data_IF_990829884924
#
_entry.id   IF_990829884924
#
_cell.length_a   1.000
_cell.length_b   1.000
_cell.length_c   1.000
_cell.angle_alpha   90.00
_cell.angle_beta   90.00
_cell.angle_gamma   90.00
#
_symmetry.space_group_name_H-M   'P 1'
#
loop_
_entity.id
_entity.type
_entity.pdbx_description
1 polymer ?
#
# COMPACT_ATOMS: atom_id res chain seq x y z
N UNK A 1 -6.83 26.74 -131.78
CA UNK A 1 -7.77 26.68 -133.08
C UNK A 1 -7.79 27.61 -134.14
N UNK A 2 -7.24 27.80 -135.36
CA UNK A 2 -6.50 27.73 -136.24
C UNK A 2 -6.59 28.46 -136.95
N UNK A 3 -5.56 28.91 -137.59
CA UNK A 3 -4.40 28.93 -139.04
C UNK A 3 -6.21 29.38 -140.19
N UNK A 4 -5.31 29.95 -141.39
CA UNK A 4 -4.28 30.65 -142.13
C UNK A 4 -4.58 31.23 -143.41
N UNK A 5 -3.81 32.11 -143.96
CA UNK A 5 -3.35 32.25 -145.34
C UNK A 5 -4.18 33.23 -146.28
N UNK A 6 -3.95 34.17 -146.93
CA UNK A 6 -3.70 34.60 -147.89
C UNK A 6 -4.45 35.21 -149.16
N UNK A 7 -4.88 36.35 -149.86
CA UNK A 7 -3.84 36.63 -150.79
C UNK A 7 -4.39 37.70 -151.49
N UNK A 8 -3.73 38.98 -151.99
CA UNK A 8 -3.32 40.04 -153.44
C UNK A 8 -5.13 40.44 -153.50
N UNK A 9 -4.74 41.88 -153.26
CA UNK A 9 -4.94 43.46 -154.36
C UNK A 9 -5.66 42.22 -155.77
N UNK A 10 -6.46 44.01 -156.69
CA UNK A 10 -6.25 44.81 -156.80
C UNK A 10 -7.05 46.38 -156.70
N UNK A 11 -6.76 47.48 -157.90
CA UNK A 11 -7.16 48.64 -157.68
C UNK A 11 -8.34 48.95 -158.27
N UNK A 12 -8.83 49.73 -157.85
CA UNK A 12 -9.85 50.90 -158.85
C UNK A 12 -10.23 52.07 -158.01
N UNK A 13 -10.01 53.02 -157.92
CA UNK A 13 -10.40 54.15 -159.10
C UNK A 13 -11.71 54.82 -158.14
N UNK A 14 -11.20 56.32 -158.35
CA UNK A 14 -12.50 57.48 -159.07
C UNK A 14 -13.71 57.34 -158.03
N UNK A 15 -13.56 58.22 -157.16
CA UNK A 15 -14.02 59.96 -157.67
C UNK A 15 -13.61 60.77 -156.49
N UNK A 16 -13.06 61.73 -156.28
CA UNK A 16 -13.43 63.00 -156.08
C UNK A 16 -14.99 63.90 -156.33
N UNK A 17 -15.38 63.43 -155.77
CA UNK A 17 -16.93 65.03 -156.02
C UNK A 17 -16.48 65.77 -155.21
N UNK A 18 -15.92 67.29 -155.61
CA UNK A 18 -15.82 68.53 -154.79
C UNK A 18 -17.07 68.83 -153.93
N UNK A 19 -17.00 67.48 -152.97
CA UNK A 19 -17.55 67.87 -151.90
C UNK A 19 -17.17 69.23 -150.77
N UNK A 20 -17.96 70.19 -151.63
CA UNK A 20 -18.22 71.24 -150.49
C UNK A 20 -17.92 71.15 -149.49
N UNK A 21 -17.07 71.99 -148.57
CA UNK A 21 -16.62 71.78 -147.46
C UNK A 21 -17.30 71.83 -146.60
N UNK A 22 -18.77 72.28 -146.15
CA UNK A 22 -19.60 71.58 -145.08
C UNK A 22 -19.94 70.23 -145.49
N UNK A 23 -20.07 69.44 -146.49
CA UNK A 23 -20.39 67.86 -146.44
C UNK A 23 -19.49 67.18 -145.35
N UNK A 24 -18.26 67.15 -145.82
CA UNK A 24 -17.25 66.43 -145.14
C UNK A 24 -17.60 66.76 -143.88
N UNK A 25 -17.68 67.71 -143.28
CA UNK A 25 -17.42 68.44 -142.39
C UNK A 25 -19.04 67.88 -141.38
N UNK A 26 -19.92 67.91 -141.88
CA UNK A 26 -21.20 67.27 -141.64
C UNK A 26 -21.40 65.58 -141.42
N UNK A 27 -20.78 64.98 -142.17
CA UNK A 27 -20.06 63.79 -141.97
C UNK A 27 -19.42 63.49 -140.78
N UNK A 28 -18.38 64.35 -140.77
CA UNK A 28 -17.43 64.50 -139.21
C UNK A 28 -17.75 64.08 -138.15
N UNK A 29 -19.22 65.45 -137.99
CA UNK A 29 -19.87 65.65 -137.24
C UNK A 29 -20.72 64.63 -136.58
N UNK A 30 -21.53 64.10 -137.76
CA UNK A 30 -22.64 63.01 -137.94
C UNK A 30 -21.39 61.80 -137.27
N UNK A 31 -20.43 61.37 -137.58
CA UNK A 31 -19.40 60.12 -137.20
C UNK A 31 -19.26 60.61 -135.76
N UNK A 32 -18.86 61.80 -135.46
CA UNK A 32 -18.69 62.24 -134.09
C UNK A 32 -19.54 62.36 -132.79
N UNK A 33 -20.66 62.62 -133.62
CA UNK A 33 -22.30 62.30 -132.98
C UNK A 33 -22.42 61.00 -132.43
N UNK A 34 -21.84 60.12 -133.67
CA UNK A 34 -22.63 58.58 -133.71
C UNK A 34 -21.29 58.01 -132.32
N UNK A 35 -20.36 58.17 -132.48
CA UNK A 35 -19.37 58.02 -131.49
C UNK A 35 -19.06 58.22 -130.58
N UNK A 36 -19.69 59.36 -130.18
CA UNK A 36 -20.70 60.14 -128.64
C UNK A 36 -21.66 59.07 -128.46
N UNK A 37 -22.66 58.63 -129.19
CA UNK A 37 -23.85 58.40 -128.73
C UNK A 37 -23.02 56.59 -128.31
N UNK A 38 -22.63 55.98 -129.43
CA UNK A 38 -21.79 54.60 -128.89
C UNK A 38 -21.10 54.74 -127.32
N UNK A 39 -20.23 55.83 -127.24
CA UNK A 39 -19.39 55.81 -125.80
C UNK A 39 -20.42 56.28 -124.73
N UNK A 40 -22.10 56.43 -125.14
CA UNK A 40 -23.17 56.73 -124.24
C UNK A 40 -23.61 55.63 -123.89
N UNK A 41 -24.42 54.99 -124.93
CA UNK A 41 -24.55 53.90 -124.89
C UNK A 41 -23.92 52.58 -124.31
N UNK A 42 -22.59 52.88 -124.45
CA UNK A 42 -21.66 51.73 -123.69
C UNK A 42 -21.58 52.33 -121.97
N UNK A 43 -21.49 53.47 -121.60
CA UNK A 43 -21.64 53.37 -120.30
C UNK A 43 -23.01 53.47 -119.67
N UNK A 44 -24.14 53.74 -120.30
CA UNK A 44 -25.74 53.57 -119.93
C UNK A 44 -25.62 52.00 -119.87
N UNK A 45 -25.18 51.02 -120.58
CA UNK A 45 -25.31 49.44 -120.15
C UNK A 45 -24.32 49.14 -119.29
N UNK A 46 -23.10 50.04 -118.86
CA UNK A 46 -22.12 49.47 -117.79
C UNK A 46 -22.80 49.67 -116.74
N UNK A 47 -23.64 50.70 -116.58
CA UNK A 47 -24.34 51.97 -115.29
C UNK A 47 -25.54 50.62 -115.43
N UNK A 48 -26.46 50.34 -116.23
CA UNK A 48 -27.57 48.88 -115.84
C UNK A 48 -27.00 47.88 -115.53
N UNK A 49 -25.80 47.31 -115.78
CA UNK A 49 -25.08 46.14 -115.15
C UNK A 49 -24.74 46.76 -113.90
N UNK A 50 -23.82 47.67 -113.71
CA UNK A 50 -24.03 47.95 -112.31
C UNK A 50 -25.33 48.00 -111.34
N UNK A 51 -26.22 48.45 -112.05
CA UNK A 51 -27.54 48.47 -110.95
C UNK A 51 -27.88 47.28 -110.50
N UNK A 52 -28.30 46.70 -111.48
CA UNK A 52 -28.69 45.26 -111.45
C UNK A 52 -28.01 44.58 -110.40
N UNK A 53 -26.09 44.34 -110.39
CA UNK A 53 -25.66 44.25 -109.62
C UNK A 53 -25.58 44.64 -108.18
N UNK A 54 -25.86 45.83 -107.79
CA UNK A 54 -26.41 46.63 -106.96
C UNK A 54 -27.81 46.39 -106.30
N UNK A 55 -28.34 46.02 -107.01
CA UNK A 55 -29.96 45.31 -106.49
C UNK A 55 -29.73 43.98 -106.17
N UNK A 56 -29.11 42.76 -106.82
CA UNK A 56 -28.58 41.33 -106.29
C UNK A 56 -27.68 41.65 -104.92
N UNK A 57 -26.82 42.53 -104.67
CA UNK A 57 -26.04 43.00 -103.28
C UNK A 57 -27.06 43.44 -102.12
N UNK A 58 -27.90 44.59 -102.23
CA UNK A 58 -28.69 45.01 -101.90
C UNK A 58 -29.50 44.00 -101.41
N UNK A 59 -29.99 42.84 -102.03
CA UNK A 59 -31.14 41.56 -101.10
C UNK A 59 -30.65 40.89 -100.62
N UNK A 60 -29.62 40.20 -101.22
CA UNK A 60 -28.64 39.81 -100.30
C UNK A 60 -28.02 40.14 -98.58
N UNK A 61 -27.86 41.66 -98.92
CA UNK A 61 -27.71 42.44 -97.54
C UNK A 61 -28.78 42.39 -96.80
N UNK A 62 -29.71 42.68 -97.06
CA UNK A 62 -31.28 42.72 -96.50
C UNK A 62 -31.78 41.25 -96.33
N UNK A 63 -31.58 40.10 -96.44
CA UNK A 63 -31.47 38.39 -96.05
C UNK A 63 -30.34 38.52 -94.79
N UNK A 64 -29.09 39.00 -95.15
CA UNK A 64 -27.81 38.90 -94.39
C UNK A 64 -28.31 39.54 -93.25
N UNK A 65 -28.52 40.30 -93.04
CA UNK A 65 -29.57 41.53 -92.02
C UNK A 65 -30.97 41.00 -91.57
N UNK A 66 -31.73 40.10 -91.96
CA UNK A 66 -32.76 39.84 -91.25
C UNK A 66 -32.66 38.33 -90.47
N UNK A 67 -31.39 37.53 -91.16
CA UNK A 67 -30.79 36.70 -90.43
C UNK A 67 -30.01 37.04 -88.92
N UNK A 68 -29.37 38.40 -89.02
CA UNK A 68 -28.30 38.78 -88.18
C UNK A 68 -29.35 39.41 -86.78
N UNK A 69 -30.56 39.98 -87.42
CA UNK A 69 -31.83 40.77 -86.14
C UNK A 69 -32.42 39.35 -85.64
N UNK A 70 -32.72 38.44 -86.29
CA UNK A 70 -33.04 37.30 -85.86
C UNK A 70 -32.37 36.31 -84.52
N UNK A 71 -31.07 36.65 -85.44
CA UNK A 71 -29.95 36.05 -84.28
C UNK A 71 -29.67 36.78 -82.63
N UNK A 72 -29.92 38.07 -83.15
CA UNK A 72 -30.02 38.60 -81.84
C UNK A 72 -31.15 39.06 -81.15
N UNK A 73 -32.18 38.58 -81.72
CA UNK A 73 -33.54 38.41 -81.35
C UNK A 73 -33.76 36.55 -80.20
N UNK A 74 -33.23 35.94 -80.98
CA UNK A 74 -32.83 34.53 -79.72
C UNK A 74 -32.24 34.61 -78.95
N UNK A 75 -30.88 35.69 -79.24
CA UNK A 75 -29.93 35.63 -78.19
C UNK A 75 -30.56 37.26 -76.67
N UNK A 76 -31.55 37.49 -76.94
CA UNK A 76 -32.10 38.49 -76.33
C UNK A 76 -33.24 37.66 -75.21
N UNK A 77 -33.53 37.07 -76.69
CA UNK A 77 -35.03 35.66 -75.65
C UNK A 77 -34.38 34.59 -74.64
N UNK A 78 -33.17 34.13 -75.22
CA UNK A 78 -32.40 33.17 -74.50
C UNK A 78 -31.87 33.62 -73.07
N UNK A 79 -31.50 35.42 -72.70
CA UNK A 79 -31.36 36.14 -71.92
C UNK A 79 -32.49 36.27 -70.91
N UNK A 80 -33.30 36.48 -71.66
CA UNK A 80 -34.42 36.94 -71.17
C UNK A 80 -35.39 35.52 -70.02
N UNK A 81 -35.40 34.68 -70.76
CA UNK A 81 -35.53 33.21 -69.93
C UNK A 81 -34.78 33.00 -69.09
N UNK A 82 -33.21 33.14 -69.37
CA UNK A 82 -32.37 32.80 -68.06
C UNK A 82 -32.11 33.99 -66.63
N UNK A 83 -33.31 34.70 -67.38
CA UNK A 83 -33.15 36.25 -65.79
C UNK A 83 -35.02 36.04 -65.74
N UNK A 84 -35.75 35.22 -66.25
CA UNK A 84 -37.18 34.85 -65.85
C UNK A 84 -37.11 33.56 -65.34
N UNK A 85 -35.85 32.74 -65.65
CA UNK A 85 -35.71 31.02 -64.33
C UNK A 85 -35.03 31.41 -63.44
N UNK A 86 -34.45 32.32 -63.47
CA UNK A 86 -33.10 33.16 -62.13
C UNK A 86 -34.70 33.36 -61.03
N UNK A 87 -34.80 32.64 -60.28
CA UNK A 87 -35.56 31.98 -59.19
C UNK A 87 -35.88 33.56 -58.36
N UNK A 88 -36.57 35.03 -58.41
CA UNK A 88 -36.53 36.54 -57.93
C UNK A 88 -36.33 36.36 -56.34
N UNK A 89 -35.06 35.56 -56.01
CA UNK A 89 -34.94 36.18 -54.35
C UNK A 89 -35.28 37.44 -54.02
N UNK A 90 -36.57 37.63 -52.93
CA UNK A 90 -36.94 38.55 -52.60
C UNK A 90 -36.56 39.21 -51.60
N UNK A 91 -36.25 40.47 -51.49
CA UNK A 91 -35.08 40.94 -50.30
C UNK A 91 -35.94 40.44 -49.35
N UNK A 92 -37.40 40.24 -48.80
CA UNK A 92 -37.65 39.59 -47.54
C UNK A 92 -37.19 38.08 -47.61
N UNK A 93 -36.90 36.93 -48.03
CA UNK A 93 -36.46 36.01 -48.11
C UNK A 93 -34.75 35.82 -47.82
N UNK A 94 -33.86 37.06 -48.46
CA UNK A 94 -32.49 37.30 -47.87
C UNK A 94 -32.73 37.79 -46.48
N UNK A 95 -33.59 38.35 -46.27
CA UNK A 95 -33.89 39.22 -44.49
C UNK A 95 -34.33 38.38 -43.73
N UNK A 96 -34.80 37.03 -44.09
CA UNK A 96 -35.39 36.23 -43.40
C UNK A 96 -34.05 34.95 -43.22
N UNK A 97 -33.40 34.64 -44.21
CA UNK A 97 -31.98 34.51 -44.12
C UNK A 97 -30.86 34.52 -43.32
N UNK A 98 -30.92 35.96 -43.46
CA UNK A 98 -30.03 36.32 -42.73
C UNK A 98 -30.22 36.73 -40.89
N UNK A 99 -31.45 37.01 -40.71
CA UNK A 99 -31.88 36.53 -39.30
C UNK A 99 -32.01 35.37 -39.07
N UNK A 100 -32.39 34.29 -39.86
CA UNK A 100 -31.92 32.59 -39.43
C UNK A 100 -30.59 32.25 -38.98
N UNK A 101 -29.47 33.11 -39.79
CA UNK A 101 -28.23 32.99 -40.08
C UNK A 101 -27.34 33.59 -38.41
N UNK A 102 -28.27 35.01 -38.20
CA UNK A 102 -28.21 35.79 -37.43
C UNK A 102 -28.11 35.08 -35.81
N UNK A 103 -29.20 34.61 -35.63
CA UNK A 103 -29.35 33.87 -34.44
C UNK A 103 -28.91 32.45 -34.08
N UNK A 104 -29.05 32.05 -35.53
CA UNK A 104 -27.80 30.44 -35.32
C UNK A 104 -26.62 30.60 -34.74
N UNK A 105 -25.92 32.11 -35.78
CA UNK A 105 -24.79 32.99 -34.84
C UNK A 105 -24.57 33.06 -32.94
N UNK A 106 -25.94 33.32 -32.79
CA UNK A 106 -25.74 34.06 -31.32
C UNK A 106 -26.28 32.73 -30.67
N UNK A 107 -26.95 31.75 -30.84
CA UNK A 107 -27.10 30.66 -30.22
C UNK A 107 -25.75 29.77 -30.34
N UNK A 108 -24.86 29.63 -31.21
CA UNK A 108 -23.20 29.40 -30.90
C UNK A 108 -22.90 30.12 -30.47
N UNK A 109 -22.70 31.44 -30.27
CA UNK A 109 -21.75 32.47 -29.33
C UNK A 109 -22.22 32.24 -27.75
N UNK A 110 -23.43 31.59 -27.65
CA UNK A 110 -23.71 31.13 -25.85
C UNK A 110 -23.31 30.20 -26.20
N UNK A 111 -23.78 29.09 -26.80
CA UNK A 111 -22.79 27.38 -26.53
C UNK A 111 -21.38 27.65 -26.31
N UNK A 112 -20.75 28.80 -26.84
CA UNK A 112 -19.54 28.72 -27.09
C UNK A 112 -18.94 29.12 -25.75
N UNK A 113 -19.83 30.25 -24.88
CA UNK A 113 -19.80 30.59 -23.38
C UNK A 113 -20.13 29.66 -22.39
N UNK A 114 -21.12 28.95 -22.53
CA UNK A 114 -21.26 28.33 -22.02
C UNK A 114 -20.31 27.20 -21.86
N UNK A 115 -19.58 26.64 -22.58
CA UNK A 115 -18.81 25.93 -22.71
C UNK A 115 -17.30 25.77 -22.00
N UNK A 116 -16.91 27.54 -22.32
CA UNK A 116 -15.86 28.42 -21.70
C UNK A 116 -16.01 27.99 -20.22
N UNK A 117 -16.95 28.80 -19.79
CA UNK A 117 -17.70 28.85 -18.39
C UNK A 117 -17.03 27.09 -17.29
N UNK A 118 -17.65 26.20 -18.37
CA UNK A 118 -17.73 24.97 -18.04
C UNK A 118 -16.32 24.70 -17.47
N UNK A 119 -15.71 24.72 -19.06
CA UNK A 119 -14.02 24.56 -18.64
C UNK A 119 -13.54 24.73 -17.15
N UNK A 120 -13.60 26.47 -17.35
CA UNK A 120 -12.81 27.24 -16.53
C UNK A 120 -13.29 26.30 -14.68
N UNK A 121 -14.49 26.00 -15.06
CA UNK A 121 -15.29 25.76 -13.84
C UNK A 121 -14.66 24.03 -13.15
N UNK A 122 -13.87 23.28 -14.94
CA UNK A 122 -13.01 22.03 -14.61
C UNK A 122 -11.77 22.23 -14.35
N UNK A 123 -11.06 23.26 -14.94
CA UNK A 123 -10.06 23.68 -14.20
C UNK A 123 -9.51 23.91 -13.15
N UNK A 124 -10.42 25.10 -12.62
CA UNK A 124 -10.41 25.17 -11.03
C UNK A 124 -10.42 24.25 -10.15
N UNK A 125 -11.46 22.87 -10.43
CA UNK A 125 -11.65 21.51 -9.09
C UNK A 125 -10.33 20.94 -9.41
N UNK A 126 -9.81 20.63 -10.80
CA UNK A 126 -8.12 20.10 -11.38
C UNK A 126 -7.65 20.92 -10.44
N UNK A 127 -7.33 22.11 -10.18
CA UNK A 127 -6.06 22.66 -9.63
C UNK A 127 -6.31 22.18 -7.98
N UNK A 128 -7.65 22.29 -7.47
CA UNK A 128 -7.97 21.85 -6.17
C UNK A 128 -8.06 20.60 -5.83
N UNK A 129 -7.83 20.05 -6.60
CA UNK A 129 -7.69 18.12 -6.55
C UNK A 129 -6.14 17.98 -6.80
N UNK A 130 -5.24 18.74 -7.25
CA UNK A 130 -3.67 18.51 -7.27
C UNK A 130 -3.33 19.78 -6.28
N UNK A 131 -3.39 20.26 -6.19
CA UNK A 131 -3.50 20.79 -4.29
C UNK A 131 -3.29 19.71 -3.22
N UNK A 132 -4.88 18.95 -3.39
CA UNK A 132 -5.18 18.28 -2.09
C UNK A 132 -3.61 16.97 -2.36
N UNK A 133 -3.80 16.75 -3.46
CA UNK A 133 -2.39 15.37 -4.22
C UNK A 133 -1.79 15.72 -3.50
N UNK A 134 -1.24 17.03 -3.49
CA UNK A 134 0.24 17.28 -3.60
C UNK A 134 0.59 17.63 -1.63
N UNK A 135 -0.19 17.97 -1.10
CA UNK A 135 -0.36 17.99 0.01
C UNK A 135 -0.51 16.60 1.28
N UNK A 136 -1.41 15.18 0.33
CA UNK A 136 -1.29 14.26 1.15
C UNK A 136 0.16 13.74 0.75
N UNK A 137 0.82 13.84 -1.06
CA UNK A 137 1.96 13.23 -0.93
C UNK A 137 3.24 13.54 -0.45
N UNK A 138 3.00 15.41 0.34
CA UNK A 138 4.08 15.81 1.12
C UNK A 138 3.87 15.31 2.80
N UNK A 139 2.75 15.17 2.99
CA UNK A 139 2.66 13.60 4.35
C UNK A 139 2.61 12.66 4.36
N UNK A 140 2.55 11.89 2.82
CA UNK A 140 2.83 10.61 2.61
C UNK A 140 4.52 10.29 3.03
N UNK A 141 5.49 11.21 2.19
CA UNK A 141 6.80 11.72 2.60
C UNK A 141 7.18 11.96 3.72
N UNK A 142 6.99 13.38 4.10
CA UNK A 142 7.37 14.17 5.68
C UNK A 142 6.55 13.74 6.59
N UNK A 143 5.35 14.02 6.53
CA UNK A 143 4.53 14.39 7.73
C UNK A 143 4.07 12.57 8.59
N UNK A 144 4.29 11.51 7.46
CA UNK A 144 4.10 9.95 8.10
C UNK A 144 5.49 9.75 8.77
N UNK A 145 6.59 10.34 8.37
CA UNK A 145 7.69 9.69 9.17
C UNK A 145 7.59 10.53 10.19
N UNK A 146 7.75 11.76 10.47
CA UNK A 146 7.60 12.63 11.92
C UNK A 146 6.44 11.89 12.79
N UNK A 147 5.26 11.68 12.35
CA UNK A 147 4.26 11.03 12.98
C UNK A 147 4.77 9.57 13.59
N UNK A 148 5.47 8.54 12.34
CA UNK A 148 6.02 7.46 13.11
C UNK A 148 6.71 7.72 14.11
N UNK A 149 7.80 8.57 14.05
CA UNK A 149 8.92 8.41 15.00
C UNK A 149 8.22 9.12 16.42
N UNK A 150 7.29 10.20 15.94
CA UNK A 150 6.46 10.89 17.25
C UNK A 150 5.62 9.44 17.97
N UNK A 151 5.16 8.46 17.37
CA UNK A 151 4.39 7.04 17.63
C UNK A 151 5.85 6.46 18.47
N UNK A 152 6.36 6.12 17.60
CA UNK A 152 7.96 5.29 18.28
C UNK A 152 8.00 5.68 19.59
N UNK A 153 8.42 7.15 19.86
CA UNK A 153 8.70 7.43 21.12
C UNK A 153 7.44 7.00 22.04
N UNK A 154 6.92 7.92 21.93
CA UNK A 154 5.57 7.19 23.03
C UNK A 154 5.33 5.82 23.12
N UNK A 155 5.70 5.15 22.29
CA UNK A 155 5.23 3.83 22.26
C UNK A 155 6.80 3.06 23.87
N UNK A 156 7.43 4.01 22.93
CA UNK A 156 9.08 3.51 24.10
C UNK A 156 8.87 4.16 25.59
N UNK A 157 8.07 5.39 25.90
CA UNK A 157 8.03 5.82 26.92
C UNK A 157 6.52 4.95 27.60
N UNK A 158 5.41 4.67 26.77
CA UNK A 158 5.10 3.58 27.69
C UNK A 158 5.35 2.13 27.77
N UNK A 159 6.45 1.76 27.35
CA UNK A 159 7.13 0.30 27.38
C UNK A 159 7.86 0.74 28.91
N UNK A 160 8.90 1.63 29.07
CA UNK A 160 9.57 2.03 29.56
C UNK A 160 8.74 2.43 31.17
N UNK A 161 7.60 3.64 31.32
CA UNK A 161 6.73 3.51 32.23
C UNK A 161 6.57 2.08 32.88
N UNK A 162 6.05 0.92 32.04
CA UNK A 162 5.10 0.24 32.41
C UNK A 162 6.43 -0.80 33.04
N UNK A 163 7.75 -0.79 33.02
CA UNK A 163 8.85 -1.48 33.09
C UNK A 163 9.07 -0.84 34.33
N UNK A 164 9.16 0.43 34.75
CA UNK A 164 8.77 1.12 35.93
C UNK A 164 7.81 0.12 37.29
N UNK A 165 6.87 0.58 36.19
CA UNK A 165 5.43 -0.14 37.29
C UNK A 165 5.74 -1.59 38.18
N UNK A 166 6.07 -1.95 37.22
CA UNK A 166 6.39 -3.68 37.35
C UNK A 166 7.72 -3.71 38.47
N UNK A 167 8.83 -2.93 38.22
CA UNK A 167 9.86 -3.00 39.23
C UNK A 167 9.03 -2.39 40.59
N UNK A 168 8.86 -1.41 40.28
CA UNK A 168 7.86 -1.06 41.53
C UNK A 168 6.74 -2.07 42.73
N UNK A 169 6.09 -2.44 41.93
CA UNK A 169 5.33 -3.42 42.05
C UNK A 169 6.34 -4.42 43.05
N UNK A 170 7.02 -5.28 42.55
CA UNK A 170 7.84 -6.23 43.06
C UNK A 170 8.25 -5.53 44.07
N UNK A 171 8.93 -4.38 43.78
CA UNK A 171 9.65 -4.04 45.29
C UNK A 171 8.47 -3.66 46.54
N UNK A 172 7.41 -3.12 46.19
CA UNK A 172 6.53 -3.40 47.25
C UNK A 172 5.87 -4.53 47.65
N UNK A 173 6.15 -5.94 46.84
CA UNK A 173 5.81 -6.80 47.26
C UNK A 173 6.93 -7.40 47.54
N UNK A 174 7.85 -6.86 47.86
CA UNK A 174 9.07 -8.15 48.82
C UNK A 174 8.61 -7.49 49.86
N UNK A 175 8.92 -6.09 50.15
CA UNK A 175 8.85 -5.26 51.44
C UNK A 175 7.70 -5.92 52.09
N UNK A 176 6.60 -5.71 51.59
CA UNK A 176 5.66 -6.61 52.24
C UNK A 176 5.74 -8.17 53.01
N UNK A 177 6.68 -9.14 51.82
CA UNK A 177 6.59 -10.34 52.28
C UNK A 177 7.62 -9.88 53.79
N UNK A 178 8.56 -9.07 53.26
CA UNK A 178 9.52 -8.78 54.62
C UNK A 178 9.18 -8.42 55.73
N UNK A 179 8.04 -7.14 55.79
CA UNK A 179 7.33 -6.96 57.20
C UNK A 179 6.17 -7.88 57.11
N UNK A 180 5.71 -9.07 56.52
CA UNK A 180 5.27 -9.75 57.20
C UNK A 180 5.64 -10.88 57.60
N UNK A 181 6.97 -11.81 57.12
CA UNK A 181 7.96 -12.46 58.03
C UNK A 181 8.47 -11.76 58.94
N UNK A 182 8.97 -10.60 59.67
CA UNK A 182 9.30 -9.89 60.58
C UNK A 182 7.80 -10.40 61.69
N UNK A 183 7.02 -9.63 60.96
CA UNK A 183 5.87 -9.63 62.36
C UNK A 183 5.45 -11.10 62.57
N UNK A 184 5.80 -12.23 61.93
CA UNK A 184 5.32 -13.63 61.97
C UNK A 184 6.64 -13.77 62.97
N UNK A 185 7.74 -13.72 63.00
CA UNK A 185 8.86 -14.19 64.13
C UNK A 185 8.48 -12.87 65.47
N UNK A 186 8.19 -11.81 65.41
CA UNK A 186 7.85 -11.11 66.54
C UNK A 186 6.52 -12.14 67.46
N UNK A 187 5.58 -12.26 66.70
CA UNK A 187 4.23 -13.08 66.76
C UNK A 187 4.69 -14.56 67.43
N UNK A 188 5.71 -15.02 66.83
CA UNK A 188 6.09 -16.65 67.59
C UNK A 188 7.07 -16.42 68.97
N UNK A 189 7.71 -15.27 68.86
CA UNK A 189 8.49 -15.29 69.99
C UNK A 189 7.58 -14.60 70.90
N UNK A 190 6.60 -13.89 70.70
CA UNK A 190 5.33 -13.73 72.05
C UNK A 190 5.01 -14.78 72.29
N UNK A 191 4.36 -15.08 71.63
CA UNK A 191 3.67 -16.73 72.23
C UNK A 191 4.31 -17.65 72.72
N UNK A 192 5.72 -17.86 72.50
CA UNK A 192 6.70 -18.57 73.54
C UNK A 192 6.84 -18.17 74.89
N UNK A 193 7.34 -16.30 74.83
CA UNK A 193 7.08 -15.80 76.01
C UNK A 193 6.04 -15.79 76.78
N UNK A 194 4.68 -15.76 76.19
CA UNK A 194 3.43 -15.83 76.49
C UNK A 194 3.18 -17.85 77.45
N UNK A 195 3.42 -18.57 76.68
CA UNK A 195 3.38 -19.93 76.80
C UNK A 195 3.88 -19.92 77.55
N UNK A 196 5.61 -19.62 77.92
CA UNK A 196 6.64 -19.94 79.06
C UNK A 196 6.16 -19.01 80.40
N UNK A 197 5.77 -17.76 80.52
CA UNK A 197 4.79 -17.70 81.63
C UNK A 197 3.84 -18.10 81.82
N UNK A 198 2.78 -18.72 80.95
CA UNK A 198 1.94 -19.60 81.53
C UNK A 198 2.09 -20.65 82.28
N UNK A 199 3.41 -21.64 81.68
CA UNK A 199 3.57 -22.75 82.53
C UNK A 199 4.56 -22.03 84.25
N UNK A 200 5.20 -21.43 83.38
CA UNK A 200 5.75 -20.57 84.91
C UNK A 200 4.16 -20.55 86.09
N UNK A 201 3.55 -19.61 85.68
CA UNK A 201 2.01 -19.65 86.15
C UNK A 201 1.78 -21.11 87.02
N UNK A 202 1.76 -21.73 86.13
CA UNK A 202 0.99 -22.84 86.42
C UNK A 202 1.71 -23.86 87.46
N UNK A 203 3.26 -23.90 87.24
CA UNK A 203 4.20 -25.16 88.29
C UNK A 203 4.00 -23.95 89.35
N UNK A 204 3.92 -22.61 89.06
CA UNK A 204 3.90 -21.93 90.82
C UNK A 204 2.13 -22.22 91.32
N UNK A 205 1.53 -22.94 91.05
CA UNK A 205 0.25 -23.42 91.73
C UNK A 205 0.67 -25.01 91.95
N UNK A 206 1.50 -25.83 91.69
CA UNK A 206 1.63 -27.06 92.17
C UNK A 206 2.15 -26.59 93.65
N UNK A 207 2.03 -28.24 94.13
CA UNK A 207 2.88 -28.76 95.48
C UNK A 207 4.24 -28.88 95.37
N UNK A 208 4.99 -28.44 96.52
CA UNK A 208 6.78 -28.22 96.92
C UNK A 208 7.34 -29.57 96.35
N UNK A 209 6.73 -30.60 96.28
CA UNK A 209 7.11 -32.02 95.95
C UNK A 209 7.09 -32.05 94.42
N UNK A 210 5.93 -31.58 93.67
CA UNK A 210 5.97 -31.59 92.20
C UNK A 210 6.79 -30.87 91.56
N UNK A 211 7.23 -29.42 92.26
CA UNK A 211 8.07 -28.86 91.60
C UNK A 211 9.62 -28.84 91.53
N UNK A 212 9.78 -29.82 92.89
CA UNK A 212 11.16 -30.50 92.93
C UNK A 212 11.15 -31.75 92.20
N UNK A 213 10.27 -32.40 91.74
CA UNK A 213 10.21 -33.77 90.72
C UNK A 213 10.23 -32.77 89.15
N UNK A 214 9.96 -31.60 88.77
CA UNK A 214 10.48 -30.96 87.93
C UNK A 214 11.71 -30.66 87.44
N UNK A 215 12.00 -29.64 88.34
CA UNK A 215 13.58 -29.78 88.36
C UNK A 215 14.59 -30.71 88.59
N UNK A 216 14.62 -31.90 89.25
CA UNK A 216 15.17 -32.73 88.84
C UNK A 216 15.05 -33.94 87.40
N UNK A 217 13.94 -33.59 86.90
CA UNK A 217 13.71 -34.17 85.74
C UNK A 217 14.61 -33.43 85.00
N UNK A 218 14.29 -31.97 84.63
CA UNK A 218 15.02 -31.38 83.90
C UNK A 218 16.41 -31.40 83.90
N UNK A 219 16.82 -31.63 85.29
CA UNK A 219 18.18 -32.32 85.30
C UNK A 219 18.62 -33.36 84.57
N UNK A 220 18.20 -34.36 84.70
CA UNK A 220 18.31 -35.50 83.99
C UNK A 220 18.25 -35.71 82.62
N UNK A 221 17.14 -34.93 82.13
CA UNK A 221 17.44 -34.50 80.36
C UNK A 221 18.70 -34.13 80.20
N UNK A 222 19.09 -33.26 81.09
CA UNK A 222 20.75 -32.46 80.37
C UNK A 222 21.92 -33.73 80.80
N UNK A 223 21.81 -34.79 81.64
CA UNK A 223 22.55 -35.66 81.84
C UNK A 223 22.35 -36.68 80.75
N UNK A 224 21.35 -36.53 80.57
CA UNK A 224 21.05 -38.18 79.69
C UNK A 224 21.35 -37.34 78.13
N UNK A 225 20.96 -36.27 77.68
CA UNK A 225 21.79 -35.63 76.62
C UNK A 225 23.78 -35.83 76.52
N UNK A 226 24.20 -35.23 77.79
CA UNK A 226 25.36 -35.64 78.11
C UNK A 226 25.83 -37.33 77.71
N UNK A 227 25.06 -37.81 78.18
CA UNK A 227 25.78 -39.17 78.22
C UNK A 227 25.38 -39.77 77.02
N UNK A 228 24.73 -39.26 76.24
CA UNK A 228 24.30 -39.71 74.58
C UNK A 228 24.44 -39.02 73.65
N UNK A 229 25.92 -37.71 74.03
CA UNK A 229 26.82 -37.40 72.90
C UNK A 229 27.92 -37.94 73.36
N UNK A 230 28.62 -38.63 74.64
CA UNK A 230 29.46 -39.41 75.14
C UNK A 230 30.00 -41.13 74.05
N UNK A 231 28.40 -41.60 74.33
CA UNK A 231 27.82 -42.65 74.08
C UNK A 231 28.55 -42.45 72.19
N UNK A 232 27.75 -41.41 71.69
CA UNK A 232 28.10 -41.37 70.40
C UNK A 232 29.66 -41.46 69.84
N UNK A 233 30.55 -40.48 70.54
CA UNK A 233 32.21 -40.33 70.51
C UNK A 233 32.93 -41.67 70.83
N UNK A 234 32.58 -42.18 71.67
CA UNK A 234 32.87 -43.75 72.38
C UNK A 234 32.81 -44.84 71.23
N UNK A 235 31.62 -44.97 70.52
CA UNK A 235 30.89 -45.35 69.59
C UNK A 235 31.79 -45.23 68.38
N UNK A 236 32.24 -44.26 67.93
CA UNK A 236 33.40 -43.77 67.12
C UNK A 236 34.46 -44.35 67.30
N UNK A 237 34.79 -43.66 68.54
CA UNK A 237 36.47 -44.04 68.67
C UNK A 237 36.51 -45.85 68.62
N UNK A 238 35.90 -47.05 69.17
CA UNK A 238 35.67 -48.01 68.75
C UNK A 238 35.43 -48.63 67.43
N UNK A 239 34.45 -48.11 66.98
CA UNK A 239 34.42 -48.21 65.37
C UNK A 239 36.36 -48.24 64.64
N UNK A 240 36.87 -46.86 64.89
CA UNK A 240 38.01 -46.55 64.59
C UNK A 240 38.72 -47.36 64.91
N UNK A 241 39.37 -48.21 66.21
CA UNK A 241 39.81 -49.09 66.93
C UNK A 241 39.83 -50.31 66.43
N UNK A 242 38.37 -50.85 65.87
CA UNK A 242 37.96 -51.99 65.10
C UNK A 242 38.20 -51.87 63.49
N UNK A 243 37.87 -50.73 63.00
CA UNK A 243 39.25 -50.44 61.66
C UNK A 243 40.51 -50.40 61.38
N UNK A 244 41.41 -50.41 62.81
CA UNK A 244 42.70 -50.15 62.09
C UNK A 244 42.86 -51.89 62.57
N UNK A 245 42.24 -52.71 63.86
CA UNK A 245 42.18 -53.79 64.27
C UNK A 245 42.21 -54.85 62.91
N UNK A 246 40.95 -54.11 62.37
CA UNK A 246 41.02 -55.18 60.56
C UNK A 246 41.71 -54.93 59.85
N UNK A 247 42.32 -53.77 59.66
CA UNK A 247 43.54 -52.94 58.91
C UNK A 247 45.22 -53.97 59.41
N UNK A 248 44.82 -54.03 60.50
CA UNK A 248 46.47 -54.53 61.41
C UNK A 248 46.80 -56.22 60.78
N UNK A 249 45.52 -56.81 61.13
CA UNK A 249 44.79 -58.08 60.92
C UNK A 249 44.99 -58.64 59.45
N UNK A 250 44.53 -57.72 58.52
CA UNK A 250 44.64 -58.43 56.83
C UNK A 250 45.90 -58.05 56.49
N UNK A 251 47.01 -56.85 57.46
CA UNK A 251 48.31 -56.60 56.90
C UNK A 251 49.39 -58.26 57.26
N UNK A 252 48.55 -58.46 58.86
CA UNK A 252 49.74 -59.73 59.25
C UNK A 252 48.74 -60.82 58.31
N UNK A 253 47.96 -61.06 57.66
CA UNK A 253 47.79 -62.00 57.00
C UNK A 253 48.40 -61.84 55.57
N UNK A 254 48.55 -60.70 54.95
CA UNK A 254 49.24 -61.03 53.90
C UNK A 254 50.65 -60.96 54.04
N UNK A 255 51.36 -60.49 54.98
CA UNK A 255 52.53 -60.74 55.68
C UNK A 255 52.53 -62.67 55.48
N UNK A 256 51.59 -63.07 56.28
CA UNK A 256 52.08 -64.69 56.56
C UNK A 256 51.52 -65.33 54.99
N UNK A 257 50.96 -64.84 54.20
CA UNK A 257 50.59 -65.22 52.69
C UNK A 257 52.14 -64.88 51.88
N UNK A 258 52.59 -63.82 51.72
CA UNK A 258 54.03 -63.86 51.54
C UNK A 258 55.31 -64.62 51.19
N UNK A 259 54.91 -64.95 53.15
CA UNK A 259 56.09 -66.14 53.87
C UNK A 259 55.52 -67.15 53.51
N UNK A 260 54.40 -67.70 52.93
CA UNK A 260 53.98 -68.82 52.41
C UNK A 260 54.41 -68.96 50.86
N UNK A 261 54.06 -67.53 50.09
CA UNK A 261 54.70 -67.70 48.80
C UNK A 261 55.73 -67.84 48.95
N UNK A 262 56.86 -67.52 49.56
CA UNK A 262 57.94 -67.26 49.66
C UNK A 262 58.84 -68.93 49.99
N UNK A 263 58.39 -69.38 50.83
CA UNK A 263 58.57 -70.95 51.32
C UNK A 263 58.16 -71.98 50.12
N UNK A 264 56.98 -71.34 49.18
CA UNK A 264 56.40 -72.22 48.57
C UNK A 264 57.51 -72.35 47.23
N UNK A 265 58.03 -71.46 46.92
CA UNK A 265 58.94 -71.08 45.91
C UNK A 265 60.38 -72.22 45.84
N UNK A 266 60.85 -72.35 47.27
CA UNK A 266 61.51 -72.85 47.63
C UNK A 266 61.61 -74.30 47.75
N UNK A 267 60.26 -74.42 48.04
CA UNK A 267 59.80 -76.41 48.28
C UNK A 267 59.15 -76.79 46.90
N UNK A 268 59.40 -75.92 46.00
CA UNK A 268 58.39 -76.85 44.93
C UNK A 268 59.20 -78.03 44.19
N UNK A 269 60.76 -78.08 44.38
CA UNK A 269 61.58 -79.23 44.23
C UNK A 269 62.16 -80.24 45.11
N UNK A 270 61.41 -80.98 45.56
CA UNK A 270 62.11 -82.48 45.91
C UNK A 270 61.20 -83.09 46.89
N UNK A 271 60.21 -83.95 46.47
CA UNK A 271 59.52 -85.22 47.47
C UNK A 271 58.17 -84.27 47.65
N UNK A 272 57.19 -85.28 47.13
CA UNK A 272 56.63 -86.76 46.81
C UNK A 272 56.85 -87.29 48.40
N UNK A 273 55.22 -87.26 49.07
CA UNK A 273 55.01 -88.83 49.79
C UNK A 273 54.63 -88.15 51.59
N UNK A 274 53.94 -87.70 51.11
CA UNK A 274 52.63 -87.68 51.95
C UNK A 274 50.90 -87.86 52.00
N UNK A 275 50.55 -88.13 50.98
CA UNK A 275 48.84 -88.26 50.54
C UNK A 275 48.78 -89.29 52.08
N UNK A 276 47.32 -88.26 52.68
CA UNK A 276 45.66 -88.30 52.32
C UNK A 276 44.92 -89.22 52.96
N UNK A 277 44.29 -89.14 54.28
CA UNK A 277 42.88 -90.11 54.24
C UNK A 277 42.43 -89.48 54.83
N UNK A 278 41.29 -88.94 53.50
CA UNK A 278 40.31 -88.56 52.92
C UNK A 278 38.71 -88.59 54.00
N UNK A 279 38.09 -87.47 54.25
CA UNK A 279 36.87 -87.51 53.37
C UNK A 279 35.91 -88.31 53.51
N UNK A 280 34.70 -87.70 53.26
CA UNK A 280 33.20 -88.18 53.48
C UNK A 280 32.60 -88.58 54.97
N UNK A 281 31.77 -87.94 55.48
CA UNK A 281 30.63 -87.54 54.67
C UNK A 281 29.68 -87.27 56.06
N UNK A 282 29.03 -85.83 56.26
CA UNK A 282 28.41 -85.57 57.22
C UNK A 282 27.51 -84.17 56.80
N UNK A 283 26.70 -85.00 55.63
CA UNK A 283 25.25 -84.30 55.36
C UNK A 283 24.60 -83.38 56.72
N UNK A 284 24.86 -82.16 56.93
CA UNK A 284 23.22 -81.20 56.91
C UNK A 284 23.35 -79.94 56.16
N UNK A 285 22.93 -79.73 55.07
CA UNK A 285 21.66 -79.65 54.48
C UNK A 285 20.82 -79.16 55.99
N UNK A 286 20.70 -77.85 55.54
CA UNK A 286 19.13 -77.47 55.24
C UNK A 286 18.18 -77.64 56.44
N UNK A 287 18.42 -76.49 56.83
CA UNK A 287 17.06 -75.48 57.63
C UNK A 287 17.20 -74.10 58.18
N UNK A 288 16.75 -73.55 57.52
CA UNK A 288 15.32 -73.31 57.25
C UNK A 288 14.87 -73.17 58.64
N UNK A 289 14.90 -72.17 58.91
CA UNK A 289 14.08 -71.05 59.77
C UNK A 289 14.00 -69.97 59.58
N UNK A 290 13.32 -69.75 57.95
CA UNK A 290 11.52 -69.50 58.17
C UNK A 290 11.86 -68.21 59.05
N UNK A 291 11.21 -66.42 59.01
CA UNK A 291 10.63 -65.86 59.82
C UNK A 291 9.80 -66.00 60.38
N UNK A 292 9.82 -65.64 61.57
CA UNK A 292 8.98 -65.44 62.77
C UNK A 292 9.49 -64.08 63.00
N UNK A 293 9.46 -63.07 62.67
CA UNK A 293 8.89 -62.03 63.16
C UNK A 293 7.69 -61.80 63.23
N UNK A 294 6.91 -62.45 64.31
CA UNK A 294 5.47 -62.56 64.96
C UNK A 294 5.39 -61.09 64.96
N UNK A 295 5.01 -60.46 64.14
CA UNK A 295 4.08 -59.40 63.96
C UNK A 295 2.70 -60.06 64.81
N UNK A 296 2.82 -59.73 66.41
CA UNK A 296 1.85 -59.39 67.37
C UNK A 296 1.92 -58.10 66.94
N UNK A 297 1.08 -57.70 66.16
CA UNK A 297 0.23 -56.43 65.84
C UNK A 297 -1.00 -56.67 67.02
N UNK A 298 -0.24 -55.79 68.30
CA UNK A 298 -1.40 -55.74 68.92
C UNK A 298 -1.80 -54.27 69.09
N UNK A 299 -2.93 -54.55 68.12
CA UNK A 299 -4.23 -53.34 69.03
C UNK A 299 -4.01 -51.87 69.11
N UNK A 300 -3.79 -50.51 68.38
CA UNK A 300 -4.93 -50.40 68.50
C UNK A 300 -5.80 -50.05 69.51
N UNK A 301 -5.76 -49.38 70.77
CA UNK A 301 -6.67 -48.63 71.72
C UNK A 301 -6.39 -47.34 72.11
N UNK A 302 -6.92 -46.35 70.93
CA UNK A 302 -7.70 -45.54 70.96
C UNK A 302 -8.87 -45.13 71.86
N UNK A 303 -9.27 -44.78 72.74
CA UNK A 303 -10.32 -45.07 73.64
C UNK A 303 -10.83 -43.77 72.76
N UNK A 304 -12.08 -44.64 71.33
CA UNK A 304 -13.28 -43.76 71.11
C UNK A 304 -14.45 -43.27 72.10
N UNK A 305 -13.91 -41.81 73.12
CA UNK A 305 -15.42 -41.21 73.32
C UNK A 305 -15.60 -40.70 72.62
N UNK A 306 -16.75 -41.14 72.15
CA UNK A 306 -17.61 -40.21 71.26
C UNK A 306 -18.68 -39.45 72.83
N UNK A 307 -18.33 -37.96 72.44
CA UNK A 307 -19.45 -37.34 73.40
C UNK A 307 -20.35 -36.85 71.84
N UNK A 308 -21.05 -36.61 71.12
CA UNK A 308 -22.27 -35.50 70.94
C UNK A 308 -22.26 -34.51 71.40
N UNK A 309 -22.31 -33.49 71.33
CA UNK A 309 -23.02 -32.04 71.47
C UNK A 309 -23.11 -31.47 70.20
N UNK A 310 -24.49 -31.20 70.22
CA UNK A 310 -25.11 -30.60 69.10
C UNK A 310 -25.20 -28.92 69.54
N UNK A 311 -25.26 -27.86 68.91
CA UNK A 311 -25.39 -26.36 68.67
C UNK A 311 -23.66 -25.85 68.76
N UNK A 312 -23.44 -25.17 67.94
CA UNK A 312 -24.11 -23.73 67.47
C UNK A 312 -23.22 -23.56 66.32
N UNK A 313 -23.76 -22.81 65.43
CA UNK A 313 -23.08 -22.03 64.29
C UNK A 313 -22.30 -20.45 64.41
N UNK A 314 -20.84 -20.39 64.06
CA UNK A 314 -20.33 -19.07 64.34
C UNK A 314 -20.58 -18.34 62.64
N UNK A 315 -21.52 -17.32 63.13
CA UNK A 315 -21.91 -16.15 62.46
C UNK A 315 -20.69 -15.41 61.54
N UNK A 316 -20.23 -15.61 60.04
CA UNK A 316 -20.05 -14.80 59.54
C UNK A 316 -19.91 -13.26 60.48
N UNK A 317 -18.65 -12.39 60.56
CA UNK A 317 -18.54 -11.82 61.20
C UNK A 317 -17.63 -10.30 61.30
N UNK A 318 -16.45 -10.82 60.62
CA UNK A 318 -15.20 -10.16 60.96
C UNK A 318 -14.74 -9.92 59.57
N UNK A 319 -14.72 -9.80 58.61
CA UNK A 319 -14.34 -8.97 57.72
C UNK A 319 -15.09 -7.08 57.29
N UNK A 320 -16.43 -7.12 57.99
CA UNK A 320 -17.11 -6.17 58.15
C UNK A 320 -16.34 -5.23 58.96
N UNK A 321 -15.07 -5.53 60.07
CA UNK A 321 -14.73 -4.57 60.93
C UNK A 321 -13.38 -4.21 60.34
N UNK A 322 -12.97 -4.84 59.48
CA UNK A 322 -11.37 -4.15 59.01
C UNK A 322 -11.45 -3.76 57.62
N UNK A 323 -12.72 -3.19 57.30
CA UNK A 323 -12.92 -1.87 56.20
C UNK A 323 -13.17 -0.54 56.85
N UNK A 324 -13.47 -0.80 58.20
CA UNK A 324 -13.81 0.86 58.84
C UNK A 324 -12.74 1.42 59.36
N UNK A 325 -11.77 1.20 59.76
CA UNK A 325 -10.39 2.08 60.46
C UNK A 325 -9.61 2.79 59.06
N UNK A 326 -9.72 2.55 58.12
CA UNK A 326 -8.66 3.33 57.06
C UNK A 326 -9.86 3.84 55.82
N UNK A 327 -10.37 4.66 56.46
CA UNK A 327 -11.20 5.67 55.52
C UNK A 327 -11.52 6.91 56.52
N UNK A 328 -10.98 7.90 56.16
CA UNK A 328 -11.50 9.22 55.98
C UNK A 328 -10.30 10.16 55.36
N UNK A 329 -11.21 10.72 53.83
CA UNK A 329 -10.53 11.90 53.17
C UNK A 329 -10.06 11.49 52.40
N UNK A 330 -10.58 10.82 51.16
CA UNK A 330 -10.17 10.62 49.50
C UNK A 330 -10.65 10.88 48.56
N UNK A 331 -12.40 11.18 49.14
CA UNK A 331 -13.66 10.93 48.19
C UNK A 331 -13.83 12.08 47.23
N UNK A 332 -13.23 13.22 47.82
CA UNK A 332 -13.60 14.80 47.75
C UNK A 332 -12.39 15.12 46.09
N UNK A 333 -11.43 14.49 45.64
CA UNK A 333 -10.57 14.54 44.82
C UNK A 333 -10.68 13.79 43.52
N UNK A 334 -11.55 12.80 43.57
CA UNK A 334 -12.01 12.14 42.08
C UNK A 334 -13.28 12.03 41.20
N UNK A 335 -13.71 13.28 41.23
CA UNK A 335 -15.29 13.13 40.69
C UNK A 335 -15.01 13.92 39.27
N UNK A 336 -14.17 14.36 38.99
CA UNK A 336 -14.01 15.18 37.83
C UNK A 336 -12.89 14.07 36.67
N UNK A 337 -12.14 13.62 37.22
CA UNK A 337 -11.59 12.64 36.07
C UNK A 337 -12.13 11.31 35.64
N UNK A 338 -13.13 10.96 36.38
CA UNK A 338 -13.87 9.50 35.76
C UNK A 338 -14.84 10.07 35.08
N UNK A 339 -15.08 11.05 34.31
CA UNK A 339 -16.01 11.36 32.66
C UNK A 339 -15.03 11.67 31.74
N UNK A 340 -13.80 12.42 31.70
CA UNK A 340 -12.94 11.59 30.61
C UNK A 340 -12.49 10.19 30.69
N UNK A 341 -12.10 9.52 31.48
CA UNK A 341 -11.54 8.13 31.06
C UNK A 341 -13.13 7.54 31.38
N UNK A 342 -14.64 7.47 31.02
CA UNK A 342 -15.13 6.77 30.82
C UNK A 342 -15.66 7.09 28.82
N UNK A 343 -14.94 8.69 28.31
CA UNK A 343 -14.71 8.58 27.05
C UNK A 343 -13.88 8.17 26.56
N UNK A 344 -12.24 7.55 26.65
CA UNK A 344 -11.77 6.93 26.43
C UNK A 344 -11.84 5.56 26.40
N UNK A 345 -12.45 4.98 27.50
CA UNK A 345 -12.59 3.66 27.67
C UNK A 345 -13.92 3.22 26.69
N UNK A 346 -14.71 3.48 25.90
CA UNK A 346 -15.57 3.52 25.04
C UNK A 346 -15.37 2.92 23.56
N UNK A 347 -13.43 3.46 23.91
CA UNK A 347 -13.08 3.19 22.52
C UNK A 347 -12.60 2.08 22.51
N UNK A 348 -13.02 0.87 22.20
CA UNK A 348 -12.29 -0.18 22.57
C UNK A 348 -11.25 -0.55 22.08
N UNK A 349 -10.54 -1.75 22.09
CA UNK A 349 -9.11 -1.73 22.03
C UNK A 349 -8.83 -1.37 20.42
N UNK A 350 -7.79 -0.28 20.51
CA UNK A 350 -7.57 -0.30 18.91
C UNK A 350 -5.96 -1.14 18.49
N UNK A 351 -6.32 -2.11 18.90
CA UNK A 351 -5.08 -2.97 18.16
C UNK A 351 -5.93 -3.44 16.52
N UNK A 352 -5.53 -2.16 15.94
CA UNK A 352 -5.33 -2.44 14.38
C UNK A 352 -3.91 -1.33 14.00
N UNK A 353 -3.25 -1.96 13.65
CA UNK A 353 -1.74 -1.14 13.21
C UNK A 353 -2.56 -0.40 11.59
N UNK A 354 -2.92 0.62 11.62
CA UNK A 354 -2.95 1.06 10.13
C UNK A 354 -2.17 1.06 9.57
N UNK A 355 -1.63 -0.20 8.76
CA UNK A 355 -1.05 -0.32 7.80
C UNK A 355 -2.10 0.31 6.49
N UNK A 356 -1.18 1.78 6.14
CA UNK A 356 -1.96 1.86 4.75
C UNK A 356 -1.06 1.46 3.67
N UNK A 357 -1.11 0.06 2.85
CA UNK A 357 -0.58 -0.24 1.82
C UNK A 357 -1.40 0.20 0.74
N UNK A 358 -0.71 1.02 -0.25
CA UNK A 358 -1.40 1.24 -0.71
C UNK A 358 -1.16 0.95 -2.19
N UNK A 359 -1.75 0.28 -2.82
CA UNK A 359 -1.90 -0.51 -3.82
C UNK A 359 -2.54 0.22 -5.01
N UNK A 360 -1.23 0.29 -5.65
CA UNK A 360 -1.61 1.58 -7.51
C UNK A 360 -2.58 0.58 -8.05
N UNK A 361 -3.72 1.05 -8.47
CA UNK A 361 -4.60 1.09 -9.35
C UNK A 361 -4.63 1.26 -10.96
N UNK A 362 -4.26 0.37 -11.66
CA UNK A 362 -4.15 0.79 -13.30
C UNK A 362 -4.78 1.04 -13.76
N UNK A 363 -5.07 2.75 -14.10
CA UNK A 363 -5.30 3.88 -14.71
C UNK A 363 -6.16 2.84 -16.12
N UNK A 364 -6.99 2.52 -15.99
CA UNK A 364 -8.16 1.95 -17.60
C UNK A 364 -7.26 3.09 -18.44
N UNK A 365 -6.24 1.83 -19.20
CA UNK A 365 -5.82 2.54 -20.91
C UNK A 365 -7.02 3.43 -21.59
N UNK A 366 -7.19 4.55 -21.69
CA UNK A 366 -7.82 4.84 -23.11
C UNK A 366 -7.44 3.99 -24.46
N UNK A 367 -8.65 3.59 -25.43
CA UNK A 367 -8.32 2.79 -25.89
C UNK A 367 -7.85 4.06 -27.10
N UNK A 368 -6.80 3.77 -27.23
CA UNK A 368 -5.90 4.74 -28.65
C UNK A 368 -6.76 4.71 -30.03
N UNK A 369 -7.76 4.74 -30.72
CA UNK A 369 -7.65 5.33 -32.03
C UNK A 369 -6.08 5.76 -32.59
N UNK A 370 -6.00 5.11 -33.61
CA UNK A 370 -4.55 5.56 -34.20
C UNK A 370 -4.62 6.65 -35.27
N UNK A 371 -4.15 7.93 -34.94
CA UNK A 371 -3.88 8.88 -35.75
C UNK A 371 -2.37 8.99 -35.88
N UNK A 372 -1.90 8.77 -37.27
CA UNK A 372 -0.61 8.78 -38.16
C UNK A 372 -0.14 9.70 -37.46
N UNK A 373 1.23 9.12 -37.49
CA UNK A 373 2.52 9.93 -37.26
C UNK A 373 3.37 10.55 -36.06
N UNK A 374 4.86 10.62 -35.82
CA UNK A 374 5.89 10.35 -36.24
C UNK A 374 6.18 9.35 -35.14
N UNK A 375 7.52 8.98 -35.46
CA UNK A 375 8.58 7.93 -34.71
C UNK A 375 9.27 9.09 -33.95
N UNK A 376 9.69 9.57 -32.80
CA UNK A 376 11.08 9.54 -32.34
C UNK A 376 10.95 8.04 -30.97
N UNK A 377 12.13 7.22 -31.01
CA UNK A 377 12.21 6.45 -29.72
C UNK A 377 13.60 7.36 -29.39
N UNK A 378 13.25 7.28 -27.39
CA UNK A 378 14.17 7.14 -26.39
C UNK A 378 13.79 7.53 -25.20
N UNK A 379 13.58 7.05 -24.40
CA UNK A 379 13.31 6.92 -23.07
C UNK A 379 14.13 7.46 -21.86
N UNK A 380 12.62 8.00 -20.91
CA UNK A 380 13.61 8.17 -19.37
C UNK A 380 11.90 8.13 -18.98
N UNK A 381 12.10 8.01 -18.10
CA UNK A 381 10.66 8.24 -17.10
C UNK A 381 10.49 9.33 -16.81
N UNK A 382 9.83 10.35 -17.27
CA UNK A 382 9.95 11.88 -16.68
C UNK A 382 9.35 11.90 -15.54
N UNK A 383 9.96 11.37 -14.16
CA UNK A 383 9.62 11.64 -12.64
C UNK A 383 8.99 13.50 -12.91
N UNK A 384 7.97 13.54 -12.83
CA UNK A 384 7.15 15.01 -12.94
C UNK A 384 7.41 15.57 -11.07
N UNK A 385 9.30 15.90 -11.10
CA UNK A 385 9.50 16.22 -9.82
C UNK A 385 9.23 17.59 -9.65
N UNK A 386 8.36 17.96 -9.13
CA UNK A 386 8.33 19.45 -8.42
C UNK A 386 8.72 19.58 -6.90
N UNK A 387 9.85 19.67 -7.14
CA UNK A 387 10.95 20.20 -5.52
C UNK A 387 9.92 21.34 -5.07
N UNK A 388 8.78 21.06 -4.01
CA UNK A 388 8.58 21.97 -3.38
C UNK A 388 9.13 22.81 -2.40
N UNK A 389 9.43 24.22 -1.78
CA UNK A 389 10.48 24.54 -1.07
C UNK A 389 10.71 24.43 0.49
N UNK A 390 9.39 23.36 0.99
CA UNK A 390 9.38 22.75 2.32
C UNK A 390 10.22 21.59 2.43
N UNK A 391 10.08 20.59 0.90
CA UNK A 391 11.03 19.35 0.97
C UNK A 391 12.36 20.16 0.78
N UNK A 392 13.06 21.59 0.14
CA UNK A 392 14.70 21.67 0.78
C UNK A 392 14.54 22.38 1.84
N UNK A 393 13.86 22.97 2.63
CA UNK A 393 14.06 23.22 3.75
C UNK A 393 14.29 21.98 4.56
N UNK A 394 13.47 20.78 4.60
CA UNK A 394 13.54 19.80 5.36
C UNK A 394 14.87 18.99 5.46
N UNK A 395 15.04 19.12 3.83
CA UNK A 395 17.18 18.48 3.93
C UNK A 395 18.14 19.32 4.43
N UNK A 396 17.49 20.60 4.95
CA UNK A 396 18.78 21.56 5.44
C UNK A 396 18.61 21.65 6.72
N UNK A 397 17.35 21.45 7.60
CA UNK A 397 17.11 21.10 8.85
C UNK A 397 17.78 19.88 9.13
N UNK A 398 18.14 18.98 8.80
CA UNK A 398 18.77 17.93 9.40
C UNK A 398 20.31 17.91 9.64
N UNK A 399 20.73 19.03 9.37
CA UNK A 399 22.31 19.16 9.36
C UNK A 399 22.31 20.45 10.69
N UNK A 400 21.20 20.56 11.62
CA UNK A 400 21.60 21.76 12.27
C UNK A 400 21.82 21.35 14.33
N UNK A 401 21.67 19.81 14.21
CA UNK A 401 21.71 19.33 15.58
C UNK A 401 23.27 18.47 16.10
N UNK A 402 24.16 18.16 15.46
CA UNK A 402 25.29 18.29 15.51
C UNK A 402 26.78 19.20 15.72
N UNK A 403 26.39 20.30 16.70
CA UNK A 403 27.57 20.81 17.41
C UNK A 403 27.81 20.87 19.11
#
# INVERSE_FOLDING_TARGET
>A
MEESKKNKKPEEQVQEPELDLPEALLEYHIAAKEAAIERVLFHLKGLEEKFKENLKKNVVLKEEQKVLIRRLVKRIEEKEKKRDEKEVVTRDDVEKSLKAVFQFVKDKEKLLQDLRSKIEETEKKISEKQRERDYWLEYKNVGSQIHAEKISSLEKDIADIKSELERTEEHFREALKAVREENQKRFDKHMKLLSEEALKKAVGYLDRDCRREIEENQWLKEEVKIYRKEEVDLRAAVQLLEEENTTLVAKLIDIKLQHLQASGHLFLTKGAGLQELSKDEVKRESREYAAKTDGKSLRSAFPKIGSKRDYEKPQDSDEKLWKKFFTPTLDNLSYEDEEEFQAYSKLGPLKRKLHVIGKAVPTCKAEEIPSWSYREEDGAGESDGHITAEMIKALFNENVDEN
#
